data_IF_016797919648
#
_entry.id   IF_016797919648
#
_cell.length_a   1.000
_cell.length_b   1.000
_cell.length_c   1.000
_cell.angle_alpha   90.00
_cell.angle_beta   90.00
_cell.angle_gamma   90.00
#
_symmetry.space_group_name_H-M   'P 1'
#
loop_
_entity.id
_entity.type
_entity.pdbx_description
1 polymer ?
#
# COMPACT_ATOMS: atom_id res chain seq x y z
N UNK A 1 19.43 16.41 4.09
CA UNK A 1 17.42 16.38 4.44
C UNK A 1 17.30 15.74 5.02
N UNK A 2 15.88 15.07 5.35
CA UNK A 2 14.85 13.65 5.72
C UNK A 2 13.90 13.72 4.88
N UNK A 3 13.04 12.63 4.31
CA UNK A 3 12.05 12.34 3.71
C UNK A 3 10.66 12.30 4.52
N UNK A 4 9.77 12.66 4.61
CA UNK A 4 8.46 12.52 5.42
C UNK A 4 7.36 11.93 4.38
N UNK A 5 7.67 10.38 4.28
CA UNK A 5 6.50 9.16 3.78
C UNK A 5 5.43 9.48 4.28
N UNK A 6 4.71 9.05 3.88
CA UNK A 6 3.09 8.43 3.86
C UNK A 6 2.67 7.61 2.79
N UNK A 7 1.97 6.52 3.03
CA UNK A 7 1.06 5.90 2.56
C UNK A 7 -0.24 5.51 2.69
N UNK A 8 -0.75 4.76 1.46
CA UNK A 8 -2.03 4.71 1.70
C UNK A 8 -2.62 3.27 1.34
N UNK A 9 -3.22 2.92 3.01
CA UNK A 9 -3.26 1.26 3.77
C UNK A 9 -3.34 0.44 2.25
N UNK A 10 -4.77 1.08 2.00
CA UNK A 10 -5.57 0.19 0.78
C UNK A 10 -4.37 -0.53 -0.52
N UNK A 11 -3.55 0.54 -0.73
CA UNK A 11 -2.71 -0.19 -1.88
C UNK A 11 -1.84 -1.15 -1.10
N UNK A 12 -1.36 -0.86 0.53
CA UNK A 12 -0.04 -1.70 0.77
C UNK A 12 -0.77 -3.29 1.18
N UNK A 13 -2.49 -2.87 1.21
CA UNK A 13 -3.06 -4.56 1.76
C UNK A 13 -3.18 -5.35 0.20
N UNK A 14 -3.42 -4.38 -1.09
CA UNK A 14 -3.35 -4.92 -2.33
C UNK A 14 -2.28 -5.59 -2.89
N UNK A 15 -0.62 -5.24 -2.58
CA UNK A 15 0.18 -5.79 -2.66
C UNK A 15 0.49 -6.93 -1.69
N UNK A 16 0.23 -6.86 -0.38
CA UNK A 16 0.74 -7.57 0.36
C UNK A 16 -0.26 -9.17 0.24
N UNK A 17 -1.38 -9.07 -0.45
CA UNK A 17 -2.01 -10.29 -1.00
C UNK A 17 -2.24 -10.99 0.11
N UNK A 18 -1.83 -12.57 -0.06
CA UNK A 18 -2.12 -13.27 0.59
C UNK A 18 -1.15 -13.79 1.50
N UNK A 19 0.62 -12.82 2.13
CA UNK A 19 1.52 -12.74 2.63
C UNK A 19 0.82 -12.40 4.04
N UNK A 20 -0.06 -11.33 4.32
CA UNK A 20 -0.30 -10.54 5.50
C UNK A 20 -1.55 -10.64 5.71
N UNK A 21 -2.05 -10.43 6.77
CA UNK A 21 -3.62 -10.78 7.29
C UNK A 21 -3.76 -8.54 7.67
N UNK A 22 -4.54 -8.19 6.92
CA UNK A 22 -4.07 -6.54 6.64
C UNK A 22 -5.59 -6.31 7.17
N UNK A 23 -5.34 -5.04 7.90
CA UNK A 23 -5.80 -4.40 8.54
C UNK A 23 -5.96 -3.12 8.30
N UNK A 24 -7.31 -2.26 7.87
CA UNK A 24 -7.39 -1.05 7.07
C UNK A 24 -7.63 -0.11 8.37
N UNK A 25 -6.51 1.04 8.61
CA UNK A 25 -7.12 1.78 9.53
C UNK A 25 -8.36 2.94 9.61
N UNK A 26 -9.10 3.46 10.63
CA UNK A 26 -9.84 4.27 10.39
C UNK A 26 -9.74 5.44 9.61
N UNK A 27 -8.06 5.83 9.51
CA UNK A 27 -7.97 7.68 9.25
C UNK A 27 -6.97 7.49 7.48
N UNK A 28 -7.48 7.93 6.57
CA UNK A 28 -6.54 8.13 4.93
C UNK A 28 -5.47 7.75 4.95
N UNK A 29 -4.77 8.31 4.63
CA UNK A 29 -3.01 8.45 4.59
C UNK A 29 -2.61 8.56 6.38
N UNK A 30 -1.70 7.58 6.25
CA UNK A 30 -0.77 7.03 7.40
C UNK A 30 0.47 7.46 7.25
N UNK A 31 1.60 7.55 7.92
CA UNK A 31 2.84 8.01 7.62
C UNK A 31 3.49 6.61 7.48
N UNK A 32 4.13 6.51 6.73
CA UNK A 32 5.17 5.46 6.75
C UNK A 32 6.56 5.68 7.33
N UNK A 33 7.13 6.64 7.22
CA UNK A 33 7.74 6.86 7.95
C UNK A 33 8.97 8.37 7.86
N UNK A 34 9.61 8.75 8.51
CA UNK A 34 10.60 9.69 8.83
C UNK A 34 12.11 9.67 8.66
N UNK A 35 12.50 9.67 7.42
CA UNK A 35 14.09 8.91 6.55
C UNK A 35 14.92 9.99 6.82
N UNK A 36 16.03 10.08 7.29
CA UNK A 36 17.62 10.99 7.03
C UNK A 36 17.90 10.12 5.95
N UNK A 37 17.95 11.09 4.14
CA UNK A 37 18.48 10.58 3.20
C UNK A 37 19.58 11.65 3.39
N UNK A 38 20.51 11.16 1.94
CA UNK A 38 21.94 11.51 1.97
C UNK A 38 21.86 13.13 2.26
N UNK A 39 23.40 13.44 2.47
CA UNK A 39 23.52 14.76 1.78
C UNK A 39 23.96 15.20 0.41
N UNK A 40 23.54 15.71 -0.11
CA UNK A 40 23.00 16.28 -1.87
C UNK A 40 24.81 16.04 -2.10
N UNK A 41 25.87 16.29 -1.59
CA UNK A 41 27.41 16.67 -1.72
C UNK A 41 27.89 15.63 -1.79
N UNK A 42 27.00 14.39 -1.49
CA UNK A 42 28.05 12.90 -1.58
C UNK A 42 27.82 11.97 -2.85
N UNK A 43 29.13 11.22 -3.41
CA UNK A 43 28.57 10.82 -4.63
C UNK A 43 27.23 9.09 -3.86
N UNK A 44 26.48 9.10 -5.08
CA UNK A 44 24.79 8.56 -5.03
C UNK A 44 25.07 6.77 -5.21
N UNK A 45 26.56 6.70 -4.59
CA UNK A 45 26.81 5.04 -4.77
C UNK A 45 26.93 4.76 -3.08
N UNK A 46 26.59 6.10 -2.14
CA UNK A 46 26.34 5.74 -1.07
C UNK A 46 25.24 5.03 -0.38
N UNK A 47 24.98 4.14 0.38
CA UNK A 47 23.64 4.01 0.81
C UNK A 47 23.00 5.52 1.89
N UNK A 48 21.69 5.39 2.23
CA UNK A 48 21.04 6.43 2.91
C UNK A 48 21.61 5.67 4.52
N UNK A 49 22.00 6.56 5.53
CA UNK A 49 22.13 6.27 6.93
C UNK A 49 21.34 5.17 7.09
N UNK A 50 21.57 3.91 7.55
CA UNK A 50 20.32 2.82 8.27
C UNK A 50 21.24 2.40 9.50
N UNK A 51 20.11 1.83 10.47
CA UNK A 51 21.13 1.58 11.64
C UNK A 51 21.91 2.38 12.69
N UNK A 52 21.94 3.55 12.54
CA UNK A 52 23.14 4.29 12.77
C UNK A 52 23.55 4.09 14.39
N UNK A 53 22.88 3.53 15.19
CA UNK A 53 23.06 2.41 16.48
C UNK A 53 22.90 2.00 16.79
N UNK A 54 23.10 0.90 16.85
CA UNK A 54 22.69 -1.00 16.80
C UNK A 54 22.15 -1.11 18.82
N UNK A 55 22.82 -0.31 19.35
CA UNK A 55 22.82 -0.38 20.59
C UNK A 55 21.26 0.13 21.24
N UNK A 56 20.87 1.56 20.40
CA UNK A 56 19.38 2.03 21.22
C UNK A 56 18.43 1.01 20.51
N UNK A 57 17.50 0.43 21.44
CA UNK A 57 16.43 -0.33 20.74
C UNK A 57 15.12 0.75 21.40
N UNK A 58 14.14 0.44 20.51
CA UNK A 58 12.49 0.78 20.45
C UNK A 58 12.36 0.32 21.95
N UNK A 59 11.62 1.50 22.58
CA UNK A 59 10.99 1.07 23.81
C UNK A 59 9.55 1.68 24.01
N UNK A 60 8.23 1.39 23.86
CA UNK A 60 6.96 1.59 23.70
C UNK A 60 6.99 2.39 24.70
N UNK A 61 7.53 2.25 25.91
CA UNK A 61 6.93 3.29 27.32
C UNK A 61 7.79 4.82 27.13
N UNK A 62 8.58 4.81 25.92
CA UNK A 62 9.16 6.16 25.70
C UNK A 62 8.10 6.81 24.61
N UNK A 63 7.01 6.93 24.40
CA UNK A 63 5.96 6.82 23.64
C UNK A 63 5.03 6.91 24.00
N UNK A 64 4.47 6.29 25.28
CA UNK A 64 2.89 6.31 25.63
C UNK A 64 2.30 7.08 25.58
N UNK A 65 2.66 8.37 25.67
CA UNK A 65 1.68 9.48 25.47
C UNK A 65 1.50 10.12 24.16
N UNK A 66 2.21 9.31 23.02
CA UNK A 66 1.96 9.63 21.71
C UNK A 66 0.91 8.23 21.12
N UNK A 67 0.66 7.38 22.10
CA UNK A 67 0.50 6.00 21.53
C UNK A 67 -1.05 6.26 20.66
N UNK A 68 -1.86 7.06 21.14
CA UNK A 68 -3.05 6.92 20.52
C UNK A 68 -3.02 8.03 19.09
N UNK A 69 -2.41 9.32 19.19
CA UNK A 69 -2.06 9.03 17.98
C UNK A 69 -1.12 8.36 16.94
N UNK A 70 0.14 7.96 17.68
CA UNK A 70 0.69 6.57 16.64
C UNK A 70 -0.47 5.84 16.38
N UNK A 71 -1.78 5.26 16.96
CA UNK A 71 -2.58 4.17 15.89
C UNK A 71 -3.60 4.80 14.83
N UNK A 72 -3.84 6.06 15.29
CA UNK A 72 -4.61 6.77 14.17
C UNK A 72 -3.61 7.15 13.03
N UNK A 73 -2.25 7.37 13.17
CA UNK A 73 -1.66 8.22 11.83
C UNK A 73 -0.31 7.27 11.93
N UNK A 74 -0.19 6.45 12.04
CA UNK A 74 1.18 5.82 11.87
C UNK A 74 1.13 4.25 12.47
N UNK A 75 -0.09 3.44 12.10
CA UNK A 75 -0.69 2.33 12.77
C UNK A 75 -0.07 0.85 11.79
N UNK A 76 0.47 -0.18 12.59
CA UNK A 76 0.93 -1.31 11.75
C UNK A 76 -0.44 -1.90 10.99
N UNK A 77 -0.19 -2.15 9.77
CA UNK A 77 -1.49 -2.61 8.67
C UNK A 77 -1.72 -4.32 8.60
N UNK A 78 -0.56 -4.52 9.60
CA UNK A 78 -0.61 -6.44 9.72
C UNK A 78 -0.90 -6.52 10.78
N UNK A 79 -2.31 -7.74 10.77
CA UNK A 79 -3.13 -8.23 11.95
C UNK A 79 -1.98 -9.46 12.45
N UNK A 80 -0.66 -9.99 11.91
CA UNK A 80 -0.12 -11.11 12.24
C UNK A 80 1.52 -10.44 12.53
N UNK A 81 1.41 -9.23 12.94
CA UNK A 81 2.56 -8.76 13.35
C UNK A 81 2.46 -8.14 15.07
N UNK A 82 3.90 -7.85 15.53
CA UNK A 82 2.74 -7.06 16.35
C UNK A 82 2.53 -5.76 16.38
N UNK A 83 1.41 -5.36 17.65
CA UNK A 83 1.04 -3.51 17.22
C UNK A 83 2.21 -2.90 16.70
N UNK A 84 3.27 -2.58 17.72
CA UNK A 84 4.14 -2.03 17.20
C UNK A 84 5.31 -2.32 16.44
N UNK A 85 5.27 -3.14 15.77
CA UNK A 85 6.44 -3.80 14.99
C UNK A 85 6.69 -2.67 13.69
N UNK A 86 5.84 -1.70 12.85
CA UNK A 86 6.44 -1.06 12.25
C UNK A 86 7.05 0.19 12.72
N UNK A 87 6.33 0.67 14.28
CA UNK A 87 7.12 1.97 15.09
C UNK A 87 8.90 1.57 15.28
N UNK A 88 9.00 -0.01 15.62
CA UNK A 88 10.16 -0.40 15.91
C UNK A 88 10.83 -0.46 15.09
N UNK A 89 10.63 -0.86 13.60
CA UNK A 89 11.26 -0.87 12.11
C UNK A 89 11.53 0.34 12.19
N UNK A 90 11.03 1.28 11.99
CA UNK A 90 11.35 2.69 11.86
C UNK A 90 12.00 3.47 12.20
N UNK A 91 11.95 3.28 13.43
CA UNK A 91 13.09 3.69 14.76
C UNK A 91 14.18 3.46 15.04
N UNK A 92 14.25 2.05 14.82
CA UNK A 92 15.56 1.17 14.82
C UNK A 92 16.49 1.25 13.81
N UNK A 93 15.89 1.89 12.52
CA UNK A 93 16.59 1.38 11.51
C UNK A 93 16.55 3.40 10.42
N UNK A 94 15.61 3.84 10.53
CA UNK A 94 15.91 5.32 10.47
C UNK A 94 16.22 6.19 11.86
N UNK A 95 15.11 6.45 12.70
CA UNK A 95 15.17 7.03 13.98
C UNK A 95 16.44 7.18 14.55
N UNK A 96 17.45 6.17 14.73
CA UNK A 96 18.73 6.17 15.06
C UNK A 96 19.35 6.94 15.10
N UNK A 97 19.33 7.09 13.06
CA UNK A 97 19.74 8.07 12.12
C UNK A 97 19.28 9.42 12.45
N UNK A 98 17.84 9.59 12.55
CA UNK A 98 17.44 10.89 12.74
C UNK A 98 17.82 11.73 13.84
N UNK A 99 18.20 11.05 14.90
CA UNK A 99 18.89 11.57 16.30
C UNK A 99 20.33 12.25 15.93
N UNK A 100 20.87 12.52 14.78
CA UNK A 100 22.04 13.70 14.04
C UNK A 100 21.27 14.87 13.94
N UNK A 101 19.81 14.75 13.98
CA UNK A 101 19.30 16.01 13.58
C UNK A 101 19.00 16.85 14.61
N UNK A 102 19.23 18.52 14.76
CA UNK A 102 19.50 19.48 15.99
C UNK A 102 17.86 19.38 16.48
N UNK A 103 16.76 18.34 15.77
CA UNK A 103 15.46 18.55 16.45
C UNK A 103 14.76 17.58 17.02
N UNK A 104 15.78 16.61 16.77
CA UNK A 104 15.17 15.10 16.94
C UNK A 104 16.44 14.46 17.99
N UNK A 105 16.13 14.50 19.66
CA UNK A 105 17.22 13.72 20.43
C UNK A 105 16.95 12.41 20.73
N UNK A 106 15.79 12.38 20.70
CA UNK A 106 15.68 10.52 20.83
C UNK A 106 15.13 9.98 20.54
N UNK A 107 14.01 9.08 20.54
CA UNK A 107 13.08 8.50 19.82
C UNK A 107 11.89 9.32 20.53
N UNK A 108 11.24 9.30 21.68
CA UNK A 108 10.03 10.50 21.76
C UNK A 108 10.17 11.32 20.59
N UNK A 109 11.00 12.22 20.46
CA UNK A 109 11.26 13.73 19.71
C UNK A 109 10.78 13.03 17.90
N UNK A 110 11.80 11.61 17.76
CA UNK A 110 11.27 11.45 16.38
C UNK A 110 9.84 11.14 16.27
N UNK A 111 9.02 10.57 16.71
CA UNK A 111 7.87 10.16 16.89
C UNK A 111 7.40 11.33 16.98
N UNK A 112 7.45 12.16 17.94
CA UNK A 112 6.39 13.35 18.02
C UNK A 112 6.66 14.24 16.61
N UNK A 113 7.72 14.75 16.37
CA UNK A 113 8.46 15.47 14.99
C UNK A 113 7.66 14.77 13.60
N UNK A 114 7.62 13.40 13.31
CA UNK A 114 6.67 12.62 12.01
C UNK A 114 5.65 12.96 12.41
N UNK A 115 4.55 12.95 13.99
CA UNK A 115 3.16 13.09 14.08
C UNK A 115 3.22 15.06 13.68
N UNK A 116 3.86 15.73 14.35
CA UNK A 116 3.89 17.10 13.40
C UNK A 116 3.87 16.84 12.18
N UNK A 117 4.78 16.96 11.20
CA UNK A 117 4.77 16.65 9.93
C UNK A 117 3.16 16.04 9.87
N UNK A 118 2.87 15.11 9.85
CA UNK A 118 1.63 14.60 9.53
C UNK A 118 0.27 15.91 10.04
N UNK A 119 0.53 16.65 10.82
CA UNK A 119 -0.41 17.55 11.12
C UNK A 119 -0.36 18.34 10.07
N UNK A 120 0.84 18.57 9.49
CA UNK A 120 1.23 20.02 8.59
C UNK A 120 1.19 19.63 7.50
N UNK A 121 1.24 18.58 7.20
CA UNK A 121 1.31 18.06 5.66
C UNK A 121 0.39 16.48 5.27
N UNK A 122 -0.80 16.54 5.23
CA UNK A 122 -1.89 15.96 4.25
C UNK A 122 -1.80 16.08 3.17
N UNK A 123 -1.09 14.90 2.40
CA UNK A 123 -1.61 14.20 1.32
C UNK A 123 -3.09 14.29 0.81
N UNK A 124 -3.63 13.28 1.37
CA UNK A 124 -5.23 13.44 1.29
C UNK A 124 -5.89 14.74 1.07
N UNK A 125 -5.88 15.51 1.95
CA UNK A 125 -5.96 17.02 1.66
C UNK A 125 -5.58 17.58 0.39
N UNK A 126 -4.44 17.58 0.11
CA UNK A 126 -4.07 18.03 -1.04
C UNK A 126 -4.89 17.78 -2.29
N UNK A 127 -4.59 16.36 -2.33
CA UNK A 127 -5.54 15.21 -3.50
C UNK A 127 -7.16 15.72 -3.51
N UNK A 128 -7.62 16.18 -2.51
CA UNK A 128 -9.06 16.22 -2.45
C UNK A 128 -9.32 17.50 -2.83
N UNK A 129 -8.37 18.64 -2.79
CA UNK A 129 -8.43 20.09 -2.93
C UNK A 129 -7.88 19.97 -4.54
N UNK A 130 -7.79 18.85 -5.27
CA UNK A 130 -7.34 18.91 -6.94
C UNK A 130 -8.30 17.99 -7.54
N UNK A 131 -9.20 17.77 -6.77
CA UNK A 131 -10.93 16.43 -7.59
C UNK A 131 -10.05 15.45 -7.42
N UNK A 132 -8.90 14.89 -6.99
CA UNK A 132 -8.29 13.61 -7.15
C UNK A 132 -8.53 12.90 -5.66
N UNK A 133 -9.62 11.94 -5.99
CA UNK A 133 -10.34 11.45 -4.58
C UNK A 133 -10.27 10.05 -5.16
N UNK A 134 -10.61 9.18 -3.91
CA UNK A 134 -10.64 7.69 -3.89
C UNK A 134 -11.69 6.93 -4.85
N UNK A 135 -11.50 6.35 -5.45
CA UNK A 135 -12.33 5.61 -6.91
C UNK A 135 -11.89 4.06 -7.33
N UNK A 136 -13.40 3.98 -7.60
CA UNK A 136 -13.29 2.57 -7.63
C UNK A 136 -12.93 2.14 -9.41
N UNK A 137 -13.15 3.28 -9.70
CA UNK A 137 -13.25 3.54 -11.45
C UNK A 137 -12.34 4.79 -12.08
N UNK A 138 -12.37 5.33 -11.45
CA UNK A 138 -11.38 6.86 -11.81
C UNK A 138 -9.89 6.26 -11.43
N UNK A 139 -9.40 7.12 -12.71
CA UNK A 139 -8.15 6.71 -12.65
C UNK A 139 -7.16 8.51 -13.02
N UNK A 140 -5.74 8.59 -12.44
CA UNK A 140 -4.92 10.05 -12.44
C UNK A 140 -4.09 9.45 -12.97
N UNK A 141 -3.45 10.73 -13.98
CA UNK A 141 -2.12 10.86 -14.60
C UNK A 141 -1.23 11.33 -13.55
N UNK A 142 0.26 10.63 -13.69
CA UNK A 142 0.89 11.37 -12.74
C UNK A 142 1.36 12.29 -12.63
N UNK A 143 1.40 13.08 -13.95
CA UNK A 143 1.33 14.76 -13.97
C UNK A 143 0.48 14.96 -12.91
N UNK A 144 -1.16 14.93 -12.92
CA UNK A 144 -2.20 15.39 -11.98
C UNK A 144 -1.78 15.03 -10.54
N UNK A 145 -1.55 14.41 -10.14
CA UNK A 145 -0.80 13.51 -8.79
C UNK A 145 0.09 14.22 -8.39
N UNK A 146 1.27 14.70 -9.43
CA UNK A 146 2.25 15.50 -9.01
C UNK A 146 1.91 17.02 -8.72
N UNK A 147 1.26 17.54 -9.81
CA UNK A 147 0.91 18.64 -9.69
C UNK A 147 0.19 19.17 -8.42
N UNK A 148 -1.07 18.44 -7.61
CA UNK A 148 -1.66 18.27 -6.85
C UNK A 148 -1.16 18.99 -5.54
N UNK A 149 -0.03 18.25 -5.40
CA UNK A 149 0.99 17.85 -4.28
C UNK A 149 1.50 19.36 -4.58
N UNK A 150 2.51 19.88 -5.65
CA UNK A 150 3.34 21.08 -5.74
C UNK A 150 2.79 22.08 -5.94
N UNK A 151 1.54 22.51 -5.85
CA UNK A 151 0.34 23.50 -5.70
C UNK A 151 -0.10 23.94 -4.41
N UNK A 152 0.12 23.27 -3.70
CA UNK A 152 0.09 23.39 -2.00
C UNK A 152 1.37 23.37 -1.65
N UNK A 153 2.26 22.75 -1.59
CA UNK A 153 3.41 22.91 -1.28
C UNK A 153 4.57 23.55 -1.55
N UNK A 154 4.62 23.87 -2.66
CA UNK A 154 5.77 24.05 -3.95
C UNK A 154 6.67 23.53 -4.53
N UNK A 155 6.68 22.12 -4.10
CA UNK A 155 7.77 20.97 -4.77
C UNK A 155 7.07 19.97 -5.06
N UNK A 156 7.77 19.46 -5.78
CA UNK A 156 8.04 18.09 -6.46
C UNK A 156 7.30 17.02 -5.72
N UNK A 157 6.63 16.00 -5.17
CA UNK A 157 6.90 14.95 -3.99
C UNK A 157 7.44 13.78 -5.07
N UNK A 158 8.24 12.96 -4.42
CA UNK A 158 8.27 11.88 -4.73
C UNK A 158 7.27 11.06 -4.27
N UNK A 159 7.31 9.58 -5.40
CA UNK A 159 5.89 9.20 -5.40
C UNK A 159 6.00 7.69 -5.64
N UNK A 160 5.63 6.30 -5.31
CA UNK A 160 5.98 5.29 -5.19
C UNK A 160 4.67 4.62 -5.35
N UNK A 161 4.45 3.83 -6.62
CA UNK A 161 3.61 3.39 -6.89
C UNK A 161 3.27 1.46 -6.71
N UNK A 162 2.08 1.03 -6.32
CA UNK A 162 1.98 -0.20 -5.91
C UNK A 162 1.88 -0.98 -7.55
N UNK A 163 2.10 -2.35 -7.89
CA UNK A 163 2.11 -2.97 -8.88
C UNK A 163 1.09 -4.30 -8.93
N UNK A 164 -0.18 -4.70 -8.46
CA UNK A 164 -0.76 -5.36 -8.47
C UNK A 164 -1.80 -5.55 -9.64
N UNK A 165 -1.95 -6.71 -9.82
CA UNK A 165 -2.65 -7.49 -10.71
C UNK A 165 -2.53 -6.71 -12.42
N UNK A 166 -1.27 -5.89 -12.64
CA UNK A 166 -0.70 -5.57 -13.93
C UNK A 166 -1.68 -3.77 -13.50
N UNK A 167 -1.72 -3.81 -12.69
CA UNK A 167 -2.18 -2.40 -12.67
C UNK A 167 -1.27 -1.39 -11.84
N UNK A 168 -1.09 -0.52 -12.33
CA UNK A 168 -0.50 0.85 -10.84
C UNK A 168 -1.13 1.42 -10.07
N UNK A 169 -0.90 1.46 -9.04
CA UNK A 169 -2.04 2.55 -7.39
C UNK A 169 -0.83 3.11 -7.03
N UNK A 170 -1.47 4.03 -6.81
CA UNK A 170 -0.92 5.36 -5.51
C UNK A 170 -0.29 4.48 -4.05
N UNK A 171 0.73 4.74 -4.07
CA UNK A 171 0.65 3.55 -3.08
C UNK A 171 1.57 4.75 -1.98
N UNK A 172 2.84 5.05 -2.23
CA UNK A 172 3.48 6.32 -0.95
C UNK A 172 3.58 7.66 -1.70
N UNK A 173 3.73 8.29 -0.76
CA UNK A 173 3.86 10.02 -0.77
C UNK A 173 5.20 10.79 -0.09
N UNK A 174 6.25 11.16 -0.69
CA UNK A 174 6.95 11.76 0.20
C UNK A 174 7.45 12.95 -0.46
N UNK A 175 7.65 13.88 0.79
CA UNK A 175 8.34 15.29 0.43
C UNK A 175 9.63 15.47 1.49
N UNK A 176 10.71 16.03 1.23
CA UNK A 176 11.91 16.20 1.26
C UNK A 176 11.56 17.31 2.01
N UNK A 177 12.61 17.46 3.57
CA UNK A 177 12.08 18.04 4.76
C UNK A 177 13.44 18.77 5.63
N UNK A 178 14.05 19.89 5.25
CA UNK A 178 14.70 20.55 5.88
C UNK A 178 14.84 20.24 7.77
N UNK A 179 16.48 19.45 8.17
CA UNK A 179 16.49 18.95 9.27
C UNK A 179 16.31 19.65 10.14
N UNK A 180 17.18 21.00 10.05
CA UNK A 180 16.97 22.14 11.42
C UNK A 180 15.65 22.77 11.10
N UNK A 181 14.71 23.29 10.35
CA UNK A 181 13.57 23.91 10.21
C UNK A 181 12.32 23.25 10.08
N UNK A 182 12.56 21.97 9.87
CA UNK A 182 11.13 21.00 9.76
C UNK A 182 10.19 21.23 8.45
N UNK A 183 10.26 21.86 7.56
CA UNK A 183 9.86 22.56 6.38
C UNK A 183 9.97 22.05 5.44
N UNK A 184 9.35 21.42 4.16
CA UNK A 184 9.46 21.00 2.92
C UNK A 184 10.27 22.01 2.31
N UNK A 185 10.92 21.57 1.58
CA UNK A 185 12.42 21.77 0.60
C UNK A 185 12.14 20.93 -1.12
N UNK A 186 13.00 21.16 -1.65
CA UNK A 186 13.01 20.99 -3.09
C UNK A 186 13.67 19.19 -3.08
N UNK A 187 13.18 17.98 -3.28
CA UNK A 187 13.73 17.08 -3.48
C UNK A 187 14.92 16.92 -4.45
N UNK A 188 16.38 16.75 -4.67
CA UNK A 188 17.15 16.24 -5.48
C UNK A 188 16.25 15.28 -6.65
N UNK A 189 16.74 15.43 -7.97
CA UNK A 189 16.43 15.10 -9.11
C UNK A 189 16.76 13.29 -8.93
N UNK A 190 17.33 12.98 -8.25
CA UNK A 190 17.90 11.36 -8.18
C UNK A 190 17.06 11.18 -7.21
N UNK A 191 16.73 11.57 -6.16
CA UNK A 191 15.82 11.08 -4.94
C UNK A 191 14.11 11.13 -5.75
N UNK A 192 13.98 11.99 -6.60
CA UNK A 192 12.88 12.27 -7.56
C UNK A 192 12.31 10.51 -8.30
N UNK A 193 13.74 10.57 -9.13
CA UNK A 193 14.19 9.00 -9.62
C UNK A 193 14.18 8.05 -9.28
N UNK A 194 14.03 7.82 -7.51
CA UNK A 194 13.79 6.59 -7.33
C UNK A 194 12.18 6.17 -6.96
N UNK A 195 11.66 6.89 -7.49
CA UNK A 195 10.25 6.88 -7.35
C UNK A 195 9.42 6.10 -8.60
N UNK A 196 8.43 5.10 -8.30
CA UNK A 196 8.37 3.67 -9.45
C UNK A 196 6.99 3.93 -10.01
N UNK A 197 6.30 5.51 -9.86
CA UNK A 197 5.00 5.67 -10.41
C UNK A 197 6.01 5.78 -12.05
N UNK A 198 5.34 4.82 -13.50
CA UNK A 198 5.49 5.50 -14.64
C UNK A 198 4.55 6.39 -15.04
N UNK A 199 5.11 7.26 -16.00
CA UNK A 199 3.74 8.21 -16.43
C UNK A 199 3.45 7.71 -17.67
N UNK A 200 3.54 6.51 -18.03
CA UNK A 200 2.55 5.71 -19.23
C UNK A 200 1.27 5.32 -18.36
N UNK A 201 1.13 4.97 -17.60
CA UNK A 201 0.33 4.33 -17.14
C UNK A 201 -0.84 4.71 -15.84
N UNK A 202 -2.05 4.98 -16.40
CA UNK A 202 -2.82 5.54 -15.27
C UNK A 202 -2.09 4.80 -13.65
N UNK A 203 -2.66 6.01 -12.86
CA UNK A 203 -2.71 5.29 -11.17
C UNK A 203 -4.21 5.38 -11.16
N UNK A 204 -4.16 4.14 -10.29
CA UNK A 204 -5.62 4.35 -9.58
C UNK A 204 -5.52 4.78 -7.92
N UNK A 205 -6.44 5.23 -7.30
CA UNK A 205 -6.39 5.72 -5.91
C UNK A 205 -7.52 4.84 -5.34
N UNK A 206 -7.38 3.67 -4.86
CA UNK A 206 -8.33 2.79 -4.77
C UNK A 206 -9.65 3.29 -3.32
N UNK A 207 -10.90 3.05 -3.44
CA UNK A 207 -11.36 3.80 -2.12
C UNK A 207 -10.78 2.55 -0.68
N UNK A 208 -11.23 3.62 0.08
CA UNK A 208 -11.66 2.50 1.47
C UNK A 208 -12.35 1.51 1.27
N UNK A 209 -13.07 0.73 1.41
CA UNK A 209 -14.24 -0.11 2.24
C UNK A 209 -14.89 0.60 2.76
N UNK A 210 -16.05 0.81 2.88
CA UNK A 210 -17.09 1.09 3.94
C UNK A 210 -16.73 0.53 5.04
N UNK A 211 -16.70 1.36 6.36
CA UNK A 211 -16.79 0.39 7.38
C UNK A 211 -17.93 -0.14 7.69
N UNK A 212 -18.08 -1.52 7.61
CA UNK A 212 -19.02 -2.43 8.37
C UNK A 212 -18.72 -2.56 9.34
N UNK A 213 -19.11 -2.64 10.65
CA UNK A 213 -18.63 -2.78 11.60
C UNK A 213 -18.19 -4.32 11.69
N UNK A 214 -16.53 -4.12 12.38
CA UNK A 214 -16.00 -5.34 12.28
C UNK A 214 -15.52 -6.32 11.21
N UNK A 215 -15.83 -6.12 9.82
CA UNK A 215 -15.54 -7.03 8.88
C UNK A 215 -14.06 -6.94 8.61
N UNK A 216 -13.40 -7.94 8.77
CA UNK A 216 -11.89 -7.97 7.96
C UNK A 216 -11.85 -7.97 6.47
N UNK A 217 -11.24 -7.04 5.80
CA UNK A 217 -11.06 -7.42 4.68
C UNK A 217 -11.61 -8.70 3.75
N UNK A 218 -12.62 -8.82 3.16
CA UNK A 218 -12.69 -10.12 2.72
C UNK A 218 -11.80 -10.32 1.62
N UNK A 219 -10.80 -11.35 1.58
CA UNK A 219 -9.84 -11.51 0.87
C UNK A 219 -10.54 -11.54 -0.80
N UNK A 220 -10.13 -11.06 -2.03
CA UNK A 220 -10.99 -11.56 -2.83
C UNK A 220 -11.35 -12.77 -3.33
N UNK A 221 -12.63 -13.50 -3.22
CA UNK A 221 -12.99 -14.86 -3.04
C UNK A 221 -12.46 -15.47 -3.56
N UNK A 222 -11.71 -15.91 -3.06
CA UNK A 222 -11.43 -18.43 -3.30
C UNK A 222 -13.17 -18.44 -3.61
N UNK A 223 -13.27 -18.17 -4.16
CA UNK A 223 -13.65 -19.66 -4.77
C UNK A 223 -13.43 -20.95 -4.93
N UNK A 224 -13.30 -21.80 -4.05
CA UNK A 224 -12.74 -22.59 -3.66
C UNK A 224 -12.43 -23.62 -5.12
N UNK A 225 -11.10 -23.64 -5.62
CA UNK A 225 -10.77 -24.46 -6.67
C UNK A 225 -11.37 -25.73 -6.69
N UNK A 226 -12.10 -26.30 -5.44
CA UNK A 226 -12.85 -27.33 -5.51
C UNK A 226 -14.25 -27.42 -6.05
N UNK A 227 -14.80 -26.04 -5.69
CA UNK A 227 -16.27 -26.21 -6.45
C UNK A 227 -16.72 -25.39 -7.94
N UNK A 228 -15.33 -24.83 -8.38
CA UNK A 228 -14.99 -24.71 -9.60
C UNK A 228 -14.86 -25.87 -10.43
N UNK A 229 -14.35 -26.57 -9.94
CA UNK A 229 -13.83 -27.88 -10.40
C UNK A 229 -15.02 -29.18 -10.30
N UNK A 230 -15.96 -28.97 -9.18
CA UNK A 230 -16.77 -30.22 -9.10
C UNK A 230 -17.81 -29.00 -10.23
N UNK A 231 -18.60 -28.34 -10.12
CA UNK A 231 -18.73 -27.98 -11.18
C UNK A 231 -18.64 -27.83 -12.40
N UNK A 232 -17.28 -27.50 -13.07
CA UNK A 232 -16.94 -28.06 -14.78
C UNK A 232 -17.45 -29.61 -14.63
N UNK A 233 -16.86 -30.27 -13.67
CA UNK A 233 -17.14 -31.91 -13.88
C UNK A 233 -18.69 -32.32 -13.88
N UNK A 234 -19.24 -31.92 -13.34
CA UNK A 234 -21.23 -31.99 -13.21
C UNK A 234 -21.39 -31.33 -14.69
N UNK A 235 -20.81 -30.53 -15.11
CA UNK A 235 -21.06 -29.75 -16.54
C UNK A 235 -20.31 -30.63 -17.87
N UNK A 236 -19.20 -31.68 -17.16
CA UNK A 236 -18.49 -32.54 -18.29
C UNK A 236 -19.13 -33.35 -18.28
N UNK A 237 -19.42 -34.70 -16.92
CA UNK A 237 -20.15 -35.71 -17.00
C UNK A 237 -22.04 -35.22 -17.87
N UNK A 238 -22.83 -34.30 -17.26
CA UNK A 238 -23.90 -33.66 -17.92
C UNK A 238 -23.60 -33.69 -19.31
N UNK A 239 -22.90 -33.26 -19.61
CA UNK A 239 -23.02 -33.67 -21.51
C UNK A 239 -23.10 -34.87 -22.12
N UNK A 240 -21.82 -35.54 -21.08
CA UNK A 240 -21.61 -37.14 -21.82
C UNK A 240 -22.82 -37.38 -21.36
N UNK A 241 -23.96 -37.77 -20.38
CA UNK A 241 -25.05 -38.31 -20.22
C UNK A 241 -25.88 -37.95 -21.20
N UNK A 242 -25.71 -36.33 -22.25
CA UNK A 242 -26.83 -36.21 -22.61
C UNK A 242 -25.94 -36.46 -23.92
N UNK A 243 -25.16 -36.86 -23.75
CA UNK A 243 -24.77 -37.08 -25.82
C UNK A 243 -25.04 -38.66 -25.66
N UNK A 244 -24.55 -39.67 -24.80
CA UNK A 244 -25.15 -41.17 -24.39
C UNK A 244 -26.63 -40.85 -25.03
N UNK A 245 -27.81 -40.49 -24.60
CA UNK A 245 -28.89 -40.56 -24.76
C UNK A 245 -29.18 -40.15 -25.75
N UNK A 246 -28.25 -38.83 -26.80
CA UNK A 246 -28.86 -39.23 -28.11
C UNK A 246 -28.34 -40.19 -28.98
N UNK A 247 -27.11 -40.81 -28.67
CA UNK A 247 -26.87 -42.06 -29.63
C UNK A 247 -27.89 -43.08 -29.47
N UNK A 248 -28.86 -43.52 -28.61
CA UNK A 248 -29.93 -44.23 -28.06
C UNK A 248 -30.91 -43.98 -28.78
N UNK A 249 -31.51 -42.81 -29.23
CA UNK A 249 -31.96 -42.54 -29.70
C UNK A 249 -32.46 -42.29 -31.36
N UNK A 250 -31.42 -42.56 -31.90
CA UNK A 250 -31.08 -42.46 -33.38
C UNK A 250 -31.90 -43.51 -33.72
N UNK A 251 -32.66 -43.21 -34.95
CA UNK A 251 -33.93 -44.18 -35.22
C UNK A 251 -32.96 -45.87 -36.30
N UNK A 252 -31.87 -45.90 -36.01
CA UNK A 252 -31.10 -47.18 -36.49
C UNK A 252 -30.99 -48.29 -35.65
N UNK A 253 -31.43 -48.33 -34.76
CA UNK A 253 -31.26 -49.32 -33.39
C UNK A 253 -32.93 -50.51 -33.52
N UNK A 254 -33.59 -49.99 -34.14
CA UNK A 254 -35.09 -50.59 -34.45
C UNK A 254 -35.12 -51.78 -35.44
N UNK A 255 -34.35 -52.14 -36.50
CA UNK A 255 -34.53 -52.90 -37.12
C UNK A 255 -33.78 -54.47 -37.06
N UNK A 256 -33.26 -55.01 -36.17
CA UNK A 256 -33.13 -56.01 -35.59
C UNK A 256 -33.95 -56.85 -34.72
N UNK A 257 -35.21 -57.29 -35.61
CA UNK A 257 -35.96 -58.49 -35.01
C UNK A 257 -37.18 -58.28 -35.66
N UNK A 258 -36.65 -58.78 -37.24
CA UNK A 258 -37.58 -59.48 -38.04
C UNK A 258 -37.38 -60.25 -39.22
N UNK A 259 -36.33 -61.25 -38.76
CA UNK A 259 -36.03 -62.07 -39.67
C UNK A 259 -35.81 -63.67 -38.85
N UNK A 260 -37.20 -64.44 -38.52
CA UNK A 260 -37.34 -65.70 -38.70
C UNK A 260 -37.47 -66.43 -40.10
N UNK A 261 -37.11 -67.72 -40.27
CA UNK A 261 -37.57 -68.83 -39.25
C UNK A 261 -36.32 -69.75 -38.29
#
# INVERSE_FOLDING_TARGET
YMMFVQQWPVELCEMSGRSHNCVLPPKGWTIHGLWPDYDPSKPHTARYPQYCDNTIKFTESKVADLETKLDSYWPNCFLDTPHTDLWKHEFEKHGTCAMESPKISDEHDYFSTALKLREEIDFGAMFEKAGIVPSASATYTLEQVVAAVKEEVGFEPWLECSHSRGKQGLWQVGLCIDKSTLSPIACDQQTLAKGTCSSRTPLRYLPMPARTDGEIVPQPDEQSAPALMQQRLRQIVGAAFANFQKVFSLPWLSNIRNMGP
#
